data_IF_422530896116
#
_entry.id   IF_422530896116
#
_cell.length_a   1.000
_cell.length_b   1.000
_cell.length_c   1.000
_cell.angle_alpha   90.00
_cell.angle_beta   90.00
_cell.angle_gamma   90.00
#
_symmetry.space_group_name_H-M   'P 1'
#
loop_
_entity.id
_entity.type
_entity.pdbx_description
1 polymer ?
#
# COMPACT_ATOMS: atom_id res chain seq x y z
N UNK A 1 -20.93 5.21 30.87
CA UNK A 1 -21.60 6.56 29.57
C UNK A 1 -20.48 5.77 28.72
N UNK A 2 -20.62 5.12 27.44
CA UNK A 2 -19.48 5.27 26.27
C UNK A 2 -19.28 6.57 25.63
N UNK A 3 -18.07 7.29 26.10
CA UNK A 3 -17.98 8.33 25.63
C UNK A 3 -17.43 8.17 24.54
N UNK A 4 -17.77 8.34 22.82
CA UNK A 4 -17.19 8.33 21.92
C UNK A 4 -15.91 8.99 21.47
N UNK A 5 -15.21 8.45 21.12
CA UNK A 5 -13.85 9.55 20.83
C UNK A 5 -13.88 10.87 20.27
N UNK A 6 -13.53 11.81 21.05
CA UNK A 6 -13.22 13.22 20.33
C UNK A 6 -13.37 12.79 18.77
N UNK A 7 -14.09 14.12 18.35
CA UNK A 7 -14.09 14.12 16.66
C UNK A 7 -12.83 14.70 16.07
N UNK A 8 -12.20 15.49 17.18
CA UNK A 8 -10.85 15.96 16.44
C UNK A 8 -9.70 14.45 16.43
N UNK A 9 -9.98 13.58 16.97
CA UNK A 9 -8.83 12.44 17.04
C UNK A 9 -9.42 12.07 15.05
N UNK A 10 -11.01 11.47 15.20
CA UNK A 10 -10.89 11.13 13.75
C UNK A 10 -10.84 12.42 12.64
N UNK A 11 -10.61 13.74 12.52
CA UNK A 11 -9.88 14.87 11.57
C UNK A 11 -8.73 14.19 12.01
N UNK A 12 -7.62 13.97 12.81
CA UNK A 12 -6.04 13.66 12.75
C UNK A 12 -5.89 12.89 12.13
N UNK A 13 -6.82 11.74 12.15
CA UNK A 13 -6.38 10.22 11.79
C UNK A 13 -7.12 10.14 10.09
N UNK A 14 -7.68 10.97 9.54
CA UNK A 14 -8.59 11.10 8.53
C UNK A 14 -7.31 11.94 7.55
N UNK A 15 -6.77 12.57 8.20
CA UNK A 15 -6.10 13.49 7.21
C UNK A 15 -4.76 13.21 7.14
N UNK A 16 -4.02 12.47 8.30
CA UNK A 16 -2.83 11.39 7.77
C UNK A 16 -3.15 10.10 7.10
N UNK A 17 -4.37 9.66 7.20
CA UNK A 17 -4.98 8.71 6.45
C UNK A 17 -4.99 9.08 4.67
N UNK A 18 -5.29 10.70 4.69
CA UNK A 18 -4.79 10.92 2.55
C UNK A 18 -3.62 10.64 2.50
N UNK A 19 -2.67 10.59 3.13
CA UNK A 19 -1.64 9.78 2.51
C UNK A 19 -1.51 8.55 1.90
N UNK A 20 -2.34 7.76 1.77
CA UNK A 20 -2.76 6.39 1.13
C UNK A 20 -3.82 6.90 0.42
N UNK A 21 -4.90 8.02 -0.07
CA UNK A 21 -5.04 8.69 -1.04
C UNK A 21 -4.41 9.00 -1.85
N UNK A 22 -3.15 9.67 -1.92
CA UNK A 22 -2.18 9.97 -2.43
C UNK A 22 -1.43 8.90 -3.47
N UNK A 23 -1.22 7.86 -2.38
CA UNK A 23 -0.84 6.46 -3.00
C UNK A 23 -1.51 5.82 -4.09
N UNK A 24 -3.00 5.75 -3.70
CA UNK A 24 -3.95 4.70 -4.60
C UNK A 24 -3.76 5.91 -5.95
N UNK A 25 -4.52 7.37 -5.67
CA UNK A 25 -4.29 8.04 -6.99
C UNK A 25 -2.99 7.92 -7.95
N UNK A 26 -1.94 7.72 -7.87
CA UNK A 26 -1.00 7.54 -8.54
C UNK A 26 -1.20 6.05 -9.17
N UNK A 27 -1.11 4.98 -8.38
CA UNK A 27 -1.59 3.49 -9.00
C UNK A 27 -3.07 3.84 -9.72
N UNK A 28 -3.93 4.43 -9.37
CA UNK A 28 -4.98 4.57 -10.70
C UNK A 28 -4.50 5.35 -11.82
N UNK A 29 -3.72 6.25 -11.47
CA UNK A 29 -3.37 7.30 -12.71
C UNK A 29 -2.65 6.56 -13.84
N UNK A 30 -1.66 6.19 -13.29
CA UNK A 30 -1.06 5.25 -14.52
C UNK A 30 -1.82 3.86 -14.82
N UNK A 31 -2.67 3.15 -14.30
CA UNK A 31 -3.51 2.39 -15.37
C UNK A 31 -4.43 2.91 -16.00
N UNK A 32 -4.76 4.00 -16.24
CA UNK A 32 -5.83 5.24 -17.13
C UNK A 32 -4.88 6.31 -18.30
N UNK A 33 -3.96 6.27 -17.48
CA UNK A 33 -2.71 7.09 -18.04
C UNK A 33 -1.60 6.96 -19.08
N UNK A 34 -1.07 5.85 -18.85
CA UNK A 34 -0.49 4.89 -19.15
C UNK A 34 -0.23 4.76 -21.01
N UNK A 35 -1.53 4.45 -21.08
CA UNK A 35 -1.23 4.81 -23.15
C UNK A 35 -1.37 5.92 -23.97
N UNK A 36 -2.29 7.30 -22.87
CA UNK A 36 -1.90 8.09 -23.34
C UNK A 36 -1.01 8.78 -23.23
N UNK A 37 0.46 8.60 -21.91
CA UNK A 37 1.58 8.70 -21.96
C UNK A 37 2.57 8.26 -23.22
N UNK A 38 2.50 7.03 -23.50
CA UNK A 38 2.66 6.38 -24.64
C UNK A 38 2.31 7.52 -25.91
N UNK A 39 1.43 7.65 -26.08
CA UNK A 39 1.08 8.68 -27.33
C UNK A 39 1.53 10.11 -26.99
N UNK A 40 1.64 10.42 -26.45
CA UNK A 40 1.87 11.98 -26.37
C UNK A 40 4.19 11.97 -26.52
N UNK A 41 4.19 11.06 -25.62
CA UNK A 41 6.06 11.14 -25.95
C UNK A 41 6.40 9.52 -26.49
N UNK A 42 5.71 9.24 -27.37
CA UNK A 42 6.26 8.06 -28.10
C UNK A 42 6.65 6.77 -27.50
N UNK A 43 6.49 6.37 -26.31
CA UNK A 43 7.07 5.35 -25.58
C UNK A 43 6.26 4.01 -26.62
N UNK A 44 7.68 3.42 -26.31
CA UNK A 44 7.54 1.71 -26.44
C UNK A 44 6.53 0.82 -25.38
N UNK A 45 6.44 -0.05 -24.95
CA UNK A 45 6.26 -1.38 -23.91
C UNK A 45 7.22 -1.02 -23.09
N UNK A 46 8.38 -1.70 -23.28
CA UNK A 46 9.38 -1.44 -22.77
C UNK A 46 9.87 0.07 -21.82
N UNK A 47 9.58 1.06 -22.55
CA UNK A 47 9.70 2.59 -21.66
C UNK A 47 8.65 2.56 -21.19
N UNK A 48 7.84 2.56 -21.09
CA UNK A 48 6.25 2.34 -20.89
C UNK A 48 6.34 2.20 -19.24
N UNK A 49 6.34 0.69 -19.14
CA UNK A 49 6.89 -0.51 -17.44
C UNK A 49 8.53 0.55 -17.14
N UNK A 50 9.29 0.94 -17.68
CA UNK A 50 10.33 1.35 -17.33
C UNK A 50 9.72 3.13 -16.43
N UNK A 51 8.77 3.70 -17.33
CA UNK A 51 8.55 4.84 -16.45
C UNK A 51 7.37 4.46 -15.29
N UNK A 52 6.80 3.51 -15.84
CA UNK A 52 5.79 3.14 -14.30
C UNK A 52 6.42 2.60 -13.61
N UNK A 53 7.93 1.72 -13.34
CA UNK A 53 8.77 0.80 -12.53
C UNK A 53 9.61 2.24 -11.90
N UNK A 54 9.91 3.42 -12.42
CA UNK A 54 10.36 4.41 -11.77
C UNK A 54 10.06 4.50 -10.36
N UNK A 55 9.14 5.14 -10.26
CA UNK A 55 7.69 5.23 -8.79
C UNK A 55 8.80 4.40 -8.04
N UNK A 56 8.66 2.84 -8.17
CA UNK A 56 8.93 2.05 -6.93
C UNK A 56 10.16 2.57 -6.47
N UNK A 57 11.35 2.77 -7.54
CA UNK A 57 12.57 2.88 -7.16
C UNK A 57 12.66 3.88 -6.28
N UNK A 58 12.05 5.46 -6.30
CA UNK A 58 11.65 6.32 -5.51
C UNK A 58 10.81 5.58 -4.64
N UNK A 59 10.31 4.92 -4.42
CA UNK A 59 9.37 4.40 -3.23
C UNK A 59 10.59 3.63 -2.18
N UNK A 60 11.73 2.95 -3.09
CA UNK A 60 12.68 2.18 -2.52
C UNK A 60 13.46 3.56 -1.30
N UNK A 61 13.63 4.10 -1.85
CA UNK A 61 14.65 5.17 -1.43
C UNK A 61 14.09 6.25 -0.58
N UNK A 62 12.96 6.51 -0.46
CA UNK A 62 12.23 7.39 0.46
C UNK A 62 11.86 6.23 1.60
N UNK A 63 11.08 5.02 1.30
CA UNK A 63 11.10 4.74 2.12
C UNK A 63 12.40 3.94 3.42
N UNK A 64 13.69 3.85 2.78
CA UNK A 64 14.73 3.79 3.43
C UNK A 64 15.27 5.25 4.32
N UNK A 65 14.92 6.02 3.42
CA UNK A 65 15.11 7.44 4.49
C UNK A 65 13.92 7.84 5.22
N UNK A 66 12.89 7.64 5.00
CA UNK A 66 11.70 7.66 5.87
C UNK A 66 11.85 7.52 7.97
N UNK A 67 12.87 6.51 8.22
CA UNK A 67 13.48 6.23 9.46
C UNK A 67 13.70 7.18 10.02
N UNK A 68 15.06 7.89 9.33
CA UNK A 68 15.46 9.17 9.25
C UNK A 68 14.66 9.93 9.66
N UNK A 69 14.11 10.62 8.38
CA UNK A 69 13.07 11.43 8.98
C UNK A 69 12.27 11.97 9.81
N UNK A 70 11.87 10.59 9.93
CA UNK A 70 10.85 10.08 11.07
C UNK A 70 11.37 10.62 12.61
N UNK A 71 12.65 10.32 12.52
CA UNK A 71 13.24 10.34 14.00
C UNK A 71 13.92 11.32 13.79
N UNK A 72 14.35 12.49 12.91
CA UNK A 72 14.65 14.13 13.14
C UNK A 72 13.75 14.58 12.49
N UNK A 73 13.18 14.64 12.06
CA UNK A 73 12.23 15.71 11.15
C UNK A 73 11.11 15.67 12.19
N UNK A 74 10.83 14.69 12.51
CA UNK A 74 8.94 14.17 13.17
C UNK A 74 7.73 13.70 12.02
N UNK A 75 7.07 13.08 12.78
CA UNK A 75 5.88 12.33 11.53
C UNK A 75 4.89 13.52 11.27
N UNK A 76 4.40 14.43 11.71
CA UNK A 76 4.06 15.64 11.09
C UNK A 76 4.65 16.69 9.95
N UNK A 77 5.68 16.68 9.78
CA UNK A 77 6.63 17.36 9.23
C UNK A 77 7.17 16.22 7.71
N UNK A 78 7.54 15.42 8.61
CA UNK A 78 8.04 13.90 7.19
C UNK A 78 6.90 14.22 6.04
N UNK A 79 5.36 13.88 6.79
CA UNK A 79 4.30 14.08 6.04
C UNK A 79 3.95 15.24 5.30
N UNK A 80 4.11 16.54 5.72
CA UNK A 80 4.45 17.66 5.23
C UNK A 80 5.33 17.89 3.74
N UNK A 81 6.60 17.27 4.12
CA UNK A 81 7.21 17.28 3.37
C UNK A 81 7.03 16.41 1.80
N UNK A 82 6.32 15.54 2.02
CA UNK A 82 6.05 14.31 1.01
C UNK A 82 4.72 14.91 0.23
N UNK A 83 3.82 15.45 1.35
CA UNK A 83 2.69 16.55 0.51
C UNK A 83 2.92 17.34 -0.46
N UNK A 84 4.20 17.52 -0.39
CA UNK A 84 5.01 19.09 -0.94
C UNK A 84 5.48 18.59 -2.17
N UNK A 85 6.37 17.49 -2.28
CA UNK A 85 7.51 16.91 -2.93
C UNK A 85 6.20 16.01 -3.96
N UNK A 86 5.08 15.65 -3.85
CA UNK A 86 3.96 15.04 -4.34
C UNK A 86 3.30 16.10 -5.43
N UNK A 87 2.93 17.45 -4.45
CA UNK A 87 2.34 17.89 -5.41
C UNK A 87 2.95 18.52 -5.98
N UNK A 88 3.93 19.32 -5.72
CA UNK A 88 4.90 19.85 -6.99
C UNK A 88 5.30 19.44 -8.16
N UNK A 89 5.87 17.86 -7.60
CA UNK A 89 6.24 16.77 -9.28
C UNK A 89 4.71 16.74 -9.57
N UNK A 90 3.81 16.19 -8.94
CA UNK A 90 2.77 16.42 -10.00
C UNK A 90 1.98 17.80 -11.11
N UNK A 91 2.66 19.05 -10.21
CA UNK A 91 2.20 19.71 -10.76
C UNK A 91 3.35 20.20 -12.30
N UNK A 92 4.62 19.71 -12.08
CA UNK A 92 5.61 19.92 -13.11
C UNK A 92 4.88 18.84 -14.23
N UNK A 93 4.58 17.63 -13.72
CA UNK A 93 4.18 16.79 -15.16
C UNK A 93 2.72 17.36 -15.65
N UNK A 94 2.30 17.88 -15.18
CA UNK A 94 0.46 18.67 -15.40
C UNK A 94 1.41 19.40 -17.07
N UNK A 95 2.50 19.98 -17.04
CA UNK A 95 3.28 20.74 -17.76
C UNK A 95 3.87 20.30 -18.98
N UNK A 96 3.63 18.95 -19.26
CA UNK A 96 4.15 18.10 -20.12
C UNK A 96 5.62 18.32 -20.36
N UNK A 97 6.41 18.68 -19.48
CA UNK A 97 7.72 18.75 -19.65
C UNK A 97 8.43 17.79 -20.55
N UNK A 98 9.73 17.91 -20.88
CA UNK A 98 10.58 16.50 -21.99
C UNK A 98 10.48 15.37 -21.02
N UNK A 99 10.78 14.27 -21.59
CA UNK A 99 10.62 12.74 -21.28
C UNK A 99 11.66 12.48 -19.81
N UNK A 100 13.16 13.32 -19.97
CA UNK A 100 13.96 13.25 -18.79
C UNK A 100 13.38 13.66 -17.41
N UNK A 101 12.97 15.11 -17.82
CA UNK A 101 12.01 15.55 -16.17
C UNK A 101 11.01 14.66 -16.15
N UNK A 102 9.82 14.27 -16.86
CA UNK A 102 8.97 13.56 -16.28
C UNK A 102 9.56 12.00 -15.48
N UNK A 103 10.30 11.48 -16.20
CA UNK A 103 11.59 10.25 -14.90
C UNK A 103 12.20 11.02 -13.64
N UNK A 104 12.61 12.62 -13.40
CA UNK A 104 12.61 12.99 -11.97
C UNK A 104 11.26 12.57 -11.69
N UNK A 105 10.60 13.79 -12.07
CA UNK A 105 8.83 13.79 -11.27
C UNK A 105 8.78 12.31 -10.89
N UNK A 106 8.19 11.42 -11.62
CA UNK A 106 8.34 9.96 -11.34
C UNK A 106 9.07 9.57 -10.58
N UNK A 107 10.10 9.73 -10.26
CA UNK A 107 11.00 8.98 -9.39
C UNK A 107 10.32 10.14 -7.87
N UNK A 108 10.82 10.99 -7.94
CA UNK A 108 9.55 12.15 -6.78
C UNK A 108 8.55 12.22 -5.84
N UNK A 109 7.91 11.57 -6.58
CA UNK A 109 6.18 10.74 -6.55
C UNK A 109 6.47 10.08 -6.06
N UNK A 110 7.12 8.51 -6.30
CA UNK A 110 7.79 7.58 -6.02
C UNK A 110 8.23 8.07 -4.74
N UNK A 111 9.11 8.34 -4.46
CA UNK A 111 10.02 9.29 -2.79
C UNK A 111 9.16 9.53 -2.27
N UNK A 112 7.91 10.44 -2.31
CA UNK A 112 7.06 11.09 -1.43
C UNK A 112 6.04 10.10 -0.52
N UNK A 113 5.90 8.71 -2.25
CA UNK A 113 4.44 7.97 -1.45
C UNK A 113 5.73 6.65 -0.26
N UNK A 114 7.12 6.85 -0.81
CA UNK A 114 8.05 6.10 -0.13
C UNK A 114 7.59 6.45 1.34
N UNK A 115 8.19 7.60 1.61
CA UNK A 115 7.70 8.14 2.95
C UNK A 115 6.79 8.26 3.17
N UNK A 116 5.27 8.45 2.45
CA UNK A 116 3.89 8.31 2.97
C UNK A 116 3.54 7.18 3.14
N UNK A 117 3.95 5.60 2.74
CA UNK A 117 3.80 4.49 3.53
C UNK A 117 4.51 4.10 4.59
N UNK A 118 5.29 4.59 5.37
CA UNK A 118 5.38 4.43 6.66
C UNK A 118 5.00 5.34 7.52
N UNK A 119 5.22 6.41 7.32
CA UNK A 119 5.36 7.31 8.27
C UNK A 119 3.47 7.72 8.67
N UNK A 120 3.12 7.42 7.88
CA UNK A 120 1.48 7.25 8.23
C UNK A 120 0.75 6.08 8.76
N UNK A 121 0.89 4.50 8.53
CA UNK A 121 0.90 3.51 9.66
C UNK A 121 1.46 3.78 11.09
N UNK A 122 2.90 4.47 10.91
CA UNK A 122 3.71 5.06 11.88
C UNK A 122 2.75 6.24 12.77
N UNK A 123 2.33 6.90 12.56
CA UNK A 123 1.81 8.14 13.03
C UNK A 123 0.30 7.85 13.46
N UNK A 124 -0.27 6.68 12.56
CA UNK A 124 -1.87 6.25 12.75
C UNK A 124 -1.88 5.77 14.20
N UNK A 125 -0.55 4.64 14.36
CA UNK A 125 -0.12 4.00 15.25
C UNK A 125 -0.12 4.69 16.90
N UNK A 126 0.77 5.56 16.27
CA UNK A 126 1.34 6.69 17.74
C UNK A 126 0.03 7.44 18.09
N UNK A 127 -0.52 8.17 17.51
CA UNK A 127 -1.74 9.02 17.76
C UNK A 127 -3.01 8.46 17.77
N UNK A 128 -3.51 7.26 17.38
CA UNK A 128 -4.63 6.69 17.71
C UNK A 128 -4.93 6.53 19.07
N UNK A 129 -5.96 6.03 19.81
CA UNK A 129 -6.55 5.11 21.16
C UNK A 129 -6.23 3.57 20.81
N UNK A 130 -5.62 2.84 20.94
CA UNK A 130 -5.01 1.48 21.45
C UNK A 130 -6.20 1.18 21.04
N UNK A 131 -7.36 1.19 21.44
CA UNK A 131 -9.15 0.49 21.17
C UNK A 131 -9.16 0.56 19.46
N UNK A 132 -8.74 1.33 18.92
CA UNK A 132 -9.03 2.08 17.32
C UNK A 132 -8.05 2.00 16.57
N UNK A 133 -6.71 1.11 16.64
CA UNK A 133 -5.76 1.70 15.97
C UNK A 133 -5.39 0.55 14.93
N UNK A 134 -6.14 -0.49 14.92
CA UNK A 134 -6.07 -1.66 13.85
C UNK A 134 -7.21 -1.09 12.72
N UNK A 135 -8.42 -0.74 13.15
CA UNK A 135 -9.54 -0.10 12.14
C UNK A 135 -8.75 1.28 11.64
N UNK A 136 -7.78 2.01 12.38
CA UNK A 136 -6.78 3.21 11.59
C UNK A 136 -5.78 2.56 10.76
N UNK A 137 -5.00 1.73 10.44
CA UNK A 137 -4.57 0.50 9.93
C UNK A 137 -5.19 0.53 8.53
N UNK A 138 -6.36 0.30 8.75
CA UNK A 138 -7.14 -0.26 8.10
C UNK A 138 -7.66 0.59 6.85
N UNK A 139 -7.88 1.85 7.52
CA UNK A 139 -8.35 2.90 6.84
C UNK A 139 -7.44 3.88 6.11
N UNK A 140 -6.04 3.23 6.00
CA UNK A 140 -5.02 3.80 5.34
C UNK A 140 -5.34 3.06 4.23
N UNK A 141 -5.31 1.51 4.06
CA UNK A 141 -5.94 1.10 3.00
C UNK A 141 -6.98 1.20 1.77
N UNK A 142 -7.98 1.41 2.82
CA UNK A 142 -9.30 2.20 2.33
C UNK A 142 -8.99 3.32 1.73
N UNK A 143 -8.50 3.92 1.91
CA UNK A 143 -8.17 5.70 1.39
C UNK A 143 -7.10 5.21 0.08
N UNK A 144 -6.53 4.16 0.16
CA UNK A 144 -5.74 3.97 -1.24
C UNK A 144 -6.75 3.81 -2.02
N UNK A 145 -7.64 2.70 -1.79
CA UNK A 145 -8.57 1.87 -2.78
C UNK A 145 -9.34 3.21 -3.56
N UNK A 146 -9.69 4.02 -2.40
CA UNK A 146 -10.75 5.19 -2.61
C UNK A 146 -9.56 6.27 -3.88
N UNK A 147 -8.55 5.99 -3.26
CA UNK A 147 -7.66 6.89 -4.53
C UNK A 147 -7.76 6.46 -5.85
N UNK A 148 -7.46 5.08 -5.56
CA UNK A 148 -7.73 4.15 -6.94
C UNK A 148 -8.75 4.13 -8.02
N UNK A 149 -9.80 4.31 -7.41
CA UNK A 149 -11.14 4.72 -7.84
C UNK A 149 -11.52 5.78 -8.10
N UNK A 150 -11.30 6.81 -7.40
CA UNK A 150 -11.33 8.09 -7.74
C UNK A 150 -10.50 8.72 -8.97
N UNK A 151 -9.39 8.24 -9.15
CA UNK A 151 -8.68 8.84 -10.40
C UNK A 151 -8.97 8.11 -11.54
N UNK A 152 -9.43 6.79 -11.21
CA UNK A 152 -10.26 6.01 -12.84
C UNK A 152 -11.18 6.66 -12.90
N UNK A 153 -12.03 6.89 -12.61
CA UNK A 153 -13.83 7.29 -12.81
C UNK A 153 -12.92 8.93 -13.40
N UNK A 154 -12.40 9.56 -13.09
CA UNK A 154 -11.83 11.24 -14.01
C UNK A 154 -11.00 10.94 -14.93
N UNK A 155 -10.54 9.95 -14.75
CA UNK A 155 -9.57 9.65 -16.17
C UNK A 155 -10.31 9.03 -16.93
N UNK A 156 -11.39 8.09 -16.66
CA UNK A 156 -12.34 7.42 -17.37
C UNK A 156 -13.25 8.61 -17.94
N UNK A 157 -13.46 9.71 -16.91
CA UNK A 157 -14.16 11.10 -18.26
C UNK A 157 -13.49 11.28 -18.74
N UNK A 158 -12.58 12.25 -18.08
CA UNK A 158 -11.89 13.04 -19.20
C UNK A 158 -11.78 12.36 -20.91
N UNK A 159 -11.07 10.88 -20.57
CA UNK A 159 -11.14 10.04 -21.93
C UNK A 159 -12.29 10.03 -23.00
N UNK A 160 -13.20 9.95 -22.17
CA UNK A 160 -14.74 10.49 -22.93
C UNK A 160 -14.86 11.59 -23.51
N UNK A 161 -14.88 12.42 -22.65
CA UNK A 161 -14.72 14.24 -22.90
C UNK A 161 -13.69 14.59 -24.18
N UNK A 162 -12.50 14.10 -24.11
CA UNK A 162 -11.43 14.42 -24.39
C UNK A 162 -10.18 13.42 -25.42
N UNK A 163 -11.15 13.92 -26.65
CA UNK A 163 -10.08 13.21 -27.93
C UNK A 163 -8.86 13.32 -27.64
N UNK A 164 -7.92 14.17 -27.23
CA UNK A 164 -6.63 14.75 -28.08
C UNK A 164 -5.51 14.20 -26.57
N UNK A 165 -4.68 13.17 -26.76
CA UNK A 165 -3.42 12.79 -25.45
C UNK A 165 -3.12 14.13 -25.43
N UNK A 166 -2.70 15.21 -25.72
CA UNK A 166 -2.12 16.28 -25.41
C UNK A 166 -2.74 17.06 -24.57
N UNK A 167 -4.04 17.42 -24.47
CA UNK A 167 -5.04 17.98 -23.68
C UNK A 167 -5.55 17.25 -22.65
N UNK A 168 -5.67 15.80 -22.51
CA UNK A 168 -5.93 15.56 -22.01
C UNK A 168 -5.24 15.04 -20.63
N UNK A 169 -3.62 14.61 -20.99
CA UNK A 169 -3.15 14.35 -19.95
C UNK A 169 -2.55 15.16 -18.94
N UNK A 170 -2.64 16.76 -19.20
CA UNK A 170 -2.23 17.83 -18.37
C UNK A 170 -3.66 17.81 -17.13
N UNK A 171 -5.00 17.76 -17.74
CA UNK A 171 -5.72 17.74 -17.08
C UNK A 171 -6.30 16.15 -15.94
N UNK A 172 -5.41 15.04 -16.34
CA UNK A 172 -5.66 13.85 -15.70
C UNK A 172 -4.27 14.29 -14.67
N UNK A 173 -3.29 14.51 -14.51
CA UNK A 173 -2.36 15.58 -13.61
C UNK A 173 -3.24 16.54 -13.33
N UNK A 174 -3.77 17.76 -13.50
CA UNK A 174 -4.76 18.48 -12.48
C UNK A 174 -5.54 17.74 -11.35
N UNK A 175 -5.77 16.88 -12.06
CA UNK A 175 -6.75 16.35 -11.04
C UNK A 175 -5.88 15.53 -9.94
N UNK A 176 -5.09 15.01 -10.17
CA UNK A 176 -3.56 14.41 -8.83
C UNK A 176 -3.35 15.52 -8.11
N UNK A 177 -3.18 16.81 -8.80
CA UNK A 177 -2.54 18.20 -7.77
C UNK A 177 -3.42 18.76 -7.06
N UNK A 178 -4.77 18.99 -7.45
CA UNK A 178 -5.89 18.87 -6.92
C UNK A 178 -5.98 17.82 -5.19
N UNK A 179 -5.84 16.96 -5.32
CA UNK A 179 -5.40 16.03 -4.33
C UNK A 179 -4.64 16.03 -3.21
N UNK A 180 -3.45 16.24 -4.01
CA UNK A 180 -2.06 16.39 -3.55
C UNK A 180 -2.47 17.49 -2.71
N UNK A 181 -2.86 18.87 -3.24
CA UNK A 181 -2.98 20.01 -2.46
C UNK A 181 -3.72 19.77 -1.04
N UNK A 182 -4.91 19.07 -1.22
CA UNK A 182 -5.56 19.00 0.05
C UNK A 182 -4.91 18.52 0.93
N UNK A 183 -4.32 17.38 0.53
CA UNK A 183 -3.53 16.33 1.87
C UNK A 183 -2.31 17.17 2.44
N UNK A 184 -1.69 17.95 1.16
CA UNK A 184 -0.63 18.66 2.35
C UNK A 184 -1.16 20.02 2.59
N UNK A 185 -2.16 20.66 2.60
CA UNK A 185 -2.87 21.58 3.27
C UNK A 185 -3.30 20.80 4.76
N UNK A 186 -3.56 19.31 4.25
CA UNK A 186 -4.55 19.28 5.97
C UNK A 186 -3.09 18.92 6.55
N UNK A 187 -1.99 18.07 5.99
CA UNK A 187 -0.90 18.01 7.00
C UNK A 187 -0.24 19.02 7.52
N UNK A 188 -0.49 20.14 6.95
CA UNK A 188 0.06 21.51 8.07
C UNK A 188 -0.33 21.85 8.98
N UNK A 189 -1.60 21.37 9.67
CA UNK A 189 -2.75 21.38 10.57
C UNK A 189 -2.73 20.14 11.85
N UNK A 190 -2.03 19.17 11.27
CA UNK A 190 -1.41 17.95 12.27
C UNK A 190 -0.75 18.39 13.48
N UNK A 191 -1.12 17.98 14.48
CA UNK A 191 -0.25 17.97 15.45
C UNK A 191 0.62 16.68 15.50
N UNK A 192 2.38 17.21 16.04
CA UNK A 192 3.14 15.96 16.21
C UNK A 192 2.66 15.27 16.98
N UNK A 193 3.56 13.98 16.46
CA UNK A 193 3.03 12.35 17.63
C UNK A 193 3.19 12.68 19.27
N UNK A 194 2.91 12.45 20.20
CA UNK A 194 3.15 12.28 21.21
C UNK A 194 4.33 11.64 21.74
N UNK A 195 4.69 10.75 21.27
CA UNK A 195 5.62 9.33 21.33
C UNK A 195 7.01 10.44 20.70
N UNK A 196 6.82 10.64 19.72
CA UNK A 196 7.65 11.46 19.61
C UNK A 196 8.51 12.52 19.88
N UNK A 197 7.27 13.63 20.31
CA UNK A 197 7.50 14.61 21.25
C UNK A 197 8.43 14.37 22.86
N UNK A 198 7.77 13.17 23.51
CA UNK A 198 8.59 12.52 24.30
C UNK A 198 9.49 11.95 24.35
N UNK A 199 10.18 11.21 23.17
CA UNK A 199 11.29 10.96 22.45
C UNK A 199 12.49 12.44 21.81
N UNK A 200 11.75 13.46 22.30
CA UNK A 200 12.62 14.88 21.93
C UNK A 200 12.11 15.48 23.52
N UNK A 201 12.21 14.94 24.68
CA UNK A 201 11.80 15.68 25.68
C UNK A 201 10.88 16.51 26.35
N UNK A 202 9.98 17.04 24.79
CA UNK A 202 9.11 17.78 24.94
C UNK A 202 7.98 17.12 25.64
N UNK A 203 7.70 17.32 26.78
CA UNK A 203 6.66 16.43 27.99
C UNK A 203 5.05 17.37 27.86
N UNK A 204 5.53 18.73 28.09
CA UNK A 204 4.16 19.64 28.32
C UNK A 204 3.59 19.53 26.39
N UNK A 205 4.36 19.87 25.73
CA UNK A 205 3.62 19.60 24.06
C UNK A 205 3.03 18.01 24.04
N UNK A 206 3.60 17.25 24.36
CA UNK A 206 3.10 14.91 24.35
C UNK A 206 1.90 15.86 25.15
N UNK A 207 1.80 16.12 26.04
CA UNK A 207 0.72 16.22 27.33
C UNK A 207 -0.65 16.78 26.49
N UNK A 208 -0.35 18.27 25.90
CA UNK A 208 -1.39 18.85 25.35
C UNK A 208 -1.76 18.18 24.05
N UNK A 209 -1.05 17.23 23.02
CA UNK A 209 -1.45 16.70 22.08
C UNK A 209 -2.55 15.55 22.48
N UNK A 210 -1.73 14.14 23.73
CA UNK A 210 -2.70 13.80 24.63
C UNK A 210 -3.86 14.01 24.70
N UNK A 211 -3.96 15.24 25.31
CA UNK A 211 -5.83 16.42 26.17
C UNK A 211 -6.33 15.61 24.77
N UNK A 212 -5.51 16.20 23.61
CA UNK A 212 -6.87 16.43 22.47
C UNK A 212 -7.58 15.36 21.75
N UNK A 213 -6.68 13.87 21.96
CA UNK A 213 -7.08 12.84 21.62
C UNK A 213 -7.83 12.06 22.74
N UNK A 214 -7.29 11.90 23.91
CA UNK A 214 -7.61 11.01 25.06
C UNK A 214 -8.77 11.88 25.62
N UNK A 215 -9.84 10.83 25.35
CA UNK A 215 -11.51 11.26 26.55
C UNK A 215 -10.76 11.83 28.26
N UNK A 216 -9.80 11.31 28.80
CA UNK A 216 -9.86 11.14 30.30
C UNK A 216 -8.47 11.94 30.56
N UNK A 217 -8.38 12.83 31.76
CA UNK A 217 -7.30 12.74 32.22
C UNK A 217 -6.20 11.83 32.49
N UNK A 218 -7.09 10.88 33.37
CA UNK A 218 -6.21 10.02 34.04
C UNK A 218 -5.44 9.09 32.76
N UNK A 219 -6.23 8.75 31.57
CA UNK A 219 -5.73 8.28 30.68
C UNK A 219 -4.33 8.42 30.19
N UNK A 220 -4.57 9.97 30.17
CA UNK A 220 -3.17 10.72 29.54
C UNK A 220 -1.80 10.95 30.68
N UNK A 221 -2.27 11.01 31.56
CA UNK A 221 -1.16 10.58 32.76
C UNK A 221 -0.78 9.29 32.75
N UNK A 222 -1.30 8.29 32.33
CA UNK A 222 -0.99 6.14 32.33
C UNK A 222 -0.47 6.79 30.95
N UNK A 223 -0.91 6.91 29.75
CA UNK A 223 -0.20 7.13 28.40
C UNK A 223 1.42 7.35 28.86
N UNK A 224 1.42 8.77 29.45
CA UNK A 224 2.48 9.66 29.83
C UNK A 224 3.50 9.11 30.48
N UNK A 225 3.14 8.28 31.88
CA UNK A 225 3.84 7.36 32.92
C UNK A 225 4.60 5.92 31.70
N UNK A 226 3.38 5.64 30.92
CA UNK A 226 4.18 4.10 30.01
C UNK A 226 5.02 4.53 29.25
N UNK A 227 4.68 5.69 28.41
CA UNK A 227 5.99 6.75 27.61
C UNK A 227 7.05 6.72 28.60
N UNK A 228 7.12 7.17 29.58
CA UNK A 228 9.07 7.72 30.64
C UNK A 228 9.44 6.49 30.61
N UNK A 229 8.30 5.25 31.47
CA UNK A 229 9.04 4.26 31.60
C UNK A 229 9.76 3.11 30.88
N UNK A 230 9.15 3.50 29.53
CA UNK A 230 10.03 3.05 27.88
C UNK A 230 11.11 3.51 27.95
N UNK A 231 11.17 4.68 27.78
CA UNK A 231 12.51 5.64 27.56
C UNK A 231 13.44 6.02 28.52
N UNK A 232 12.83 5.04 29.89
CA UNK A 232 14.16 5.20 31.16
C UNK A 232 15.10 4.25 30.64
N UNK A 233 14.74 3.79 29.67
CA UNK A 233 15.77 1.76 29.35
C UNK A 233 16.72 2.66 28.19
N UNK A 234 17.43 3.55 28.75
CA UNK A 234 18.37 3.88 27.37
C UNK A 234 19.40 2.90 26.61
N UNK A 235 19.22 3.00 25.65
CA UNK A 235 20.52 2.64 25.06
C UNK A 235 20.20 1.70 23.29
N UNK A 236 19.57 1.94 22.19
CA UNK A 236 19.50 1.31 21.30
C UNK A 236 20.81 1.54 19.99
N UNK A 237 21.63 0.30 20.47
CA UNK A 237 22.28 0.23 19.47
C UNK A 237 21.99 -1.02 18.77
N UNK A 238 22.17 -0.85 17.13
CA UNK A 238 21.61 -1.27 16.14
C UNK A 238 22.49 -2.90 15.86
N UNK A 239 23.94 -2.75 16.32
CA UNK A 239 24.30 -4.22 16.62
C UNK A 239 23.70 -5.21 17.33
N UNK A 240 22.59 -4.55 18.55
CA UNK A 240 21.99 -5.59 19.12
C UNK A 240 20.43 -6.22 18.36
N UNK A 241 20.44 -6.08 17.64
CA UNK A 241 19.03 -6.27 16.47
C UNK A 241 19.74 -7.22 15.58
N UNK A 242 20.80 -7.86 15.41
CA UNK A 242 21.24 -8.88 14.84
C UNK A 242 21.17 -10.07 16.07
N UNK A 243 20.88 -9.90 16.37
CA UNK A 243 20.60 -11.23 17.87
C UNK A 243 19.64 -11.49 16.96
N UNK A 244 19.82 -13.60 16.94
CA UNK A 244 19.13 -14.33 15.88
C UNK A 244 17.38 -14.43 15.56
N UNK A 245 17.18 -13.88 16.95
CA UNK A 245 15.99 -13.80 17.19
C UNK A 245 15.00 -12.68 16.43
N UNK A 246 15.61 -11.80 16.30
CA UNK A 246 15.02 -10.68 15.31
C UNK A 246 15.31 -10.94 13.41
N UNK A 247 16.35 -11.22 13.32
CA UNK A 247 15.97 -12.22 12.13
C UNK A 247 15.27 -13.04 11.83
N UNK A 248 15.12 -13.48 12.66
CA UNK A 248 13.98 -14.66 12.10
C UNK A 248 12.31 -13.87 11.85
N UNK A 249 12.30 -12.80 12.64
CA UNK A 249 11.02 -12.27 12.51
C UNK A 249 11.06 -11.39 11.16
N UNK A 250 12.07 -10.74 11.35
CA UNK A 250 12.30 -10.06 10.42
C UNK A 250 12.27 -10.80 8.63
N UNK A 251 12.42 -12.08 8.44
CA UNK A 251 12.28 -12.71 7.29
C UNK A 251 11.09 -12.94 7.30
N UNK A 252 10.17 -13.36 7.93
CA UNK A 252 8.43 -13.67 8.01
C UNK A 252 8.23 -12.21 7.94
N UNK A 253 8.59 -10.97 8.38
CA UNK A 253 7.87 -9.69 7.67
C UNK A 253 8.05 -9.44 6.37
N UNK A 254 9.95 -9.65 5.79
CA UNK A 254 10.56 -9.59 4.17
C UNK A 254 9.36 -10.60 3.39
N UNK A 255 9.51 -11.72 3.71
CA UNK A 255 8.71 -12.81 2.90
C UNK A 255 7.37 -12.74 2.76
N UNK A 256 6.58 -12.00 3.87
CA UNK A 256 5.28 -11.60 3.39
C UNK A 256 5.07 -10.69 2.58
N UNK A 257 5.78 -9.61 2.69
CA UNK A 257 6.02 -8.61 1.56
C UNK A 257 6.11 -8.96 -0.19
N UNK A 258 7.06 -9.76 0.07
CA UNK A 258 7.37 -10.28 -1.13
C UNK A 258 6.24 -10.98 -1.64
N UNK A 259 5.56 -12.21 -1.28
CA UNK A 259 4.16 -12.62 -1.18
C UNK A 259 2.82 -11.78 -2.09
N UNK A 260 2.93 -10.55 -0.92
CA UNK A 260 2.17 -9.99 -1.66
C UNK A 260 2.55 -9.18 -2.63
N UNK A 261 3.42 -8.75 -3.46
CA UNK A 261 3.77 -8.51 -4.16
C UNK A 261 4.04 -9.51 -5.93
N UNK A 262 4.39 -10.77 -5.54
CA UNK A 262 4.40 -11.77 -6.07
C UNK A 262 2.87 -12.04 -6.57
N UNK A 263 1.82 -12.18 -5.77
CA UNK A 263 0.46 -12.59 -6.28
C UNK A 263 0.01 -11.75 -7.31
N UNK A 264 0.44 -10.91 -7.82
CA UNK A 264 0.39 -10.33 -9.03
C UNK A 264 -0.16 -8.40 -8.94
N UNK A 265 -1.04 -8.20 -7.75
CA UNK A 265 -1.50 -7.26 -7.28
C UNK A 265 -1.40 -5.74 -8.13
N UNK A 266 0.04 -5.46 -8.30
CA UNK A 266 0.31 -4.00 -8.73
C UNK A 266 0.14 -3.91 -10.24
N UNK A 267 0.76 -5.38 -10.88
CA UNK A 267 0.46 -5.46 -12.07
C UNK A 267 -1.09 -5.60 -12.66
N UNK A 268 -1.83 -6.22 -11.79
CA UNK A 268 -3.32 -6.20 -12.20
C UNK A 268 -3.94 -4.81 -11.68
N UNK A 269 -3.34 -4.00 -11.03
CA UNK A 269 -3.99 -2.71 -11.19
C UNK A 269 -3.58 -1.39 -12.31
N UNK A 270 -2.00 -2.28 -11.96
CA UNK A 270 -1.25 -0.66 -13.32
C UNK A 270 -1.72 -1.30 -14.68
N UNK A 271 -2.24 -2.44 -15.11
CA UNK A 271 -2.07 -2.91 -16.43
C UNK A 271 -3.55 -3.39 -16.59
N UNK A 272 -4.21 -3.61 -15.86
CA UNK A 272 -5.89 -4.13 -16.09
C UNK A 272 -6.66 -3.69 -17.51
N UNK A 273 -6.24 -2.19 -17.62
CA UNK A 273 -6.63 -1.85 -19.17
C UNK A 273 -6.24 -2.76 -20.28
N UNK A 274 -4.91 -2.56 -20.59
CA UNK A 274 -4.05 -3.07 -21.28
C UNK A 274 -4.25 -4.66 -20.81
N UNK A 275 -4.25 -5.34 -20.31
CA UNK A 275 -4.55 -7.25 -20.13
C UNK A 275 -6.24 -6.92 -20.36
N UNK A 276 -7.01 -6.50 -19.84
CA UNK A 276 -8.12 -6.78 -20.75
C UNK A 276 -8.44 -6.22 -22.18
N UNK A 277 -7.39 -5.00 -22.58
CA UNK A 277 -7.59 -5.37 -24.09
C UNK A 277 -6.82 -6.34 -24.59
N UNK A 278 -6.01 -7.09 -24.44
CA UNK A 278 -5.46 -8.15 -25.20
C UNK A 278 -6.52 -9.44 -25.10
N UNK A 279 -7.89 -9.49 -24.30
CA UNK A 279 -8.83 -10.47 -24.07
C UNK A 279 -10.22 -9.68 -24.74
N UNK A 280 -10.16 -8.44 -25.67
CA UNK A 280 -10.80 -8.11 -26.45
C UNK A 280 -11.48 -7.35 -25.07
N UNK A 281 -11.37 -7.01 -24.24
CA UNK A 281 -12.57 -5.93 -23.18
C UNK A 281 -11.96 -4.84 -23.57
N UNK A 282 -12.52 -3.65 -23.41
CA UNK A 282 -12.38 -1.94 -23.65
C UNK A 282 -13.04 -1.14 -22.67
N UNK A 283 -12.90 0.48 -22.67
CA UNK A 283 -13.98 1.21 -22.03
C UNK A 283 -13.89 0.79 -20.83
N UNK A 284 -15.19 1.37 -19.95
CA UNK A 284 -15.43 1.26 -19.04
C UNK A 284 -14.99 0.09 -17.88
N UNK A 285 -15.68 -1.26 -18.47
CA UNK A 285 -15.25 -2.27 -18.17
C UNK A 285 -13.20 -2.37 -17.70
N UNK A 286 -12.83 -2.30 -18.80
CA UNK A 286 -11.57 -2.55 -18.60
C UNK A 286 -10.68 -1.45 -17.62
N UNK A 287 -11.14 -0.45 -17.33
CA UNK A 287 -10.59 0.56 -16.52
C UNK A 287 -11.34 0.69 -15.10
N UNK A 288 -12.75 0.33 -15.17
CA UNK A 288 -13.30 0.67 -13.51
C UNK A 288 -13.75 -0.69 -12.82
N UNK A 289 -13.47 -1.67 -13.42
CA UNK A 289 -13.67 -3.24 -12.80
C UNK A 289 -12.70 -3.39 -11.69
N UNK A 290 -11.51 -3.28 -12.16
CA UNK A 290 -10.44 -3.46 -11.04
C UNK A 290 -10.59 -2.49 -9.42
N UNK A 291 -10.52 -0.72 -10.02
CA UNK A 291 -10.57 -0.14 -8.88
C UNK A 291 -11.62 -0.42 -8.18
N UNK A 292 -12.77 -0.42 -8.78
CA UNK A 292 -14.10 -0.27 -7.77
C UNK A 292 -14.58 -1.47 -7.27
N UNK A 293 -14.01 -3.11 -7.63
CA UNK A 293 -14.24 -4.04 -7.04
C UNK A 293 -13.43 -4.17 -5.84
N UNK A 294 -11.96 -3.52 -6.09
CA UNK A 294 -11.27 -3.31 -5.01
C UNK A 294 -11.41 -2.10 -3.73
N UNK A 295 -12.05 -1.05 -4.03
CA UNK A 295 -12.48 -0.31 -3.31
C UNK A 295 -13.87 -1.25 -2.63
N UNK A 296 -14.81 -1.12 -3.40
CA UNK A 296 -15.80 -1.95 -2.61
C UNK A 296 -15.59 -2.93 -1.51
N UNK A 297 -14.64 -3.95 -1.97
CA UNK A 297 -14.11 -5.34 -0.86
C UNK A 297 -13.44 -5.13 0.13
N UNK A 298 -12.80 -3.62 0.45
CA UNK A 298 -11.78 -3.34 1.06
C UNK A 298 -12.83 -2.92 2.25
N UNK A 299 -14.10 -2.19 2.40
CA UNK A 299 -15.18 -2.07 3.36
C UNK A 299 -15.13 -3.37 4.27
N UNK A 300 -15.80 -4.69 4.02
CA UNK A 300 -15.68 -5.56 4.74
C UNK A 300 -14.50 -6.54 5.12
N UNK A 301 -13.52 -5.80 4.64
CA UNK A 301 -12.14 -6.03 5.18
C UNK A 301 -12.00 -5.53 6.53
N UNK A 302 -12.22 -4.56 7.05
CA UNK A 302 -12.09 -3.55 8.46
C UNK A 302 -12.66 -4.98 9.32
N UNK A 303 -13.90 -5.52 9.30
CA UNK A 303 -14.85 -6.08 9.82
C UNK A 303 -14.41 -7.19 10.41
N UNK A 304 -13.84 -8.02 8.88
CA UNK A 304 -13.26 -9.35 8.71
C UNK A 304 -11.79 -9.71 9.67
N UNK A 305 -10.72 -8.71 9.63
CA UNK A 305 -9.66 -8.32 10.00
C UNK A 305 -9.74 -8.92 11.08
N UNK A 306 -10.80 -7.87 12.05
CA UNK A 306 -11.16 -8.33 13.46
C UNK A 306 -11.38 -9.69 14.04
N UNK A 307 -12.72 -9.99 13.21
CA UNK A 307 -13.64 -11.17 13.74
C UNK A 307 -12.51 -12.79 13.12
N UNK A 308 -12.16 -12.93 12.03
CA UNK A 308 -11.52 -14.10 11.92
C UNK A 308 -10.00 -14.17 11.69
N UNK A 309 -8.93 -13.23 12.32
CA UNK A 309 -7.84 -13.39 12.50
C UNK A 309 -6.93 -12.44 11.39
N UNK A 310 -5.61 -12.90 11.27
CA UNK A 310 -4.71 -12.31 10.26
C UNK A 310 -4.23 -13.24 9.37
N UNK A 311 -4.02 -14.97 10.10
CA UNK A 311 -3.46 -15.60 10.19
C UNK A 311 -4.54 -16.31 8.65
N UNK A 312 -5.97 -16.60 8.97
CA UNK A 312 -6.79 -16.75 8.57
C UNK A 312 -6.99 -16.52 7.22
N UNK A 313 -7.36 -14.90 6.92
CA UNK A 313 -7.44 -14.66 5.90
C UNK A 313 -6.40 -14.28 4.92
N UNK A 314 -5.28 -14.39 5.26
CA UNK A 314 -4.05 -14.26 4.40
C UNK A 314 -4.46 -15.82 3.69
N UNK A 315 -4.42 -17.13 4.77
CA UNK A 315 -4.66 -18.22 4.03
C UNK A 315 -5.98 -18.45 3.14
N UNK A 316 -7.11 -17.99 3.53
CA UNK A 316 -8.21 -17.67 2.29
C UNK A 316 -7.82 -16.78 1.16
N UNK A 317 -7.60 -15.83 1.77
CA UNK A 317 -7.69 -15.02 0.18
C UNK A 317 -6.25 -15.51 -0.66
N UNK A 318 -5.15 -15.91 -0.51
CA UNK A 318 -4.35 -16.58 -1.16
C UNK A 318 -5.15 -18.09 -1.96
N UNK A 319 -5.83 -19.11 -1.17
CA UNK A 319 -6.48 -19.65 -1.56
C UNK A 319 -7.96 -19.30 -2.76
N UNK A 320 -8.14 -18.20 -3.09
CA UNK A 320 -9.15 -17.54 -3.60
C UNK A 320 -8.51 -16.98 -4.50
N UNK A 321 -7.20 -16.35 -4.59
CA UNK A 321 -6.50 -15.65 -5.84
C UNK A 321 -5.27 -16.73 -6.63
N UNK A 322 -5.19 -17.84 -6.03
CA UNK A 322 -5.01 -19.47 -6.62
C UNK A 322 -5.67 -19.89 -7.51
N UNK A 323 -6.71 -20.18 -7.14
CA UNK A 323 -7.89 -20.32 -8.64
C UNK A 323 -8.63 -19.76 -9.10
N UNK A 324 -8.74 -18.02 -8.66
CA UNK A 324 -9.22 -17.27 -9.86
C UNK A 324 -7.98 -17.25 -10.93
N UNK A 325 -6.52 -17.20 -10.38
CA UNK A 325 -5.77 -17.00 -11.13
C UNK A 325 -5.09 -18.27 -12.58
N UNK A 326 -5.33 -19.11 -11.90
CA UNK A 326 -5.54 -20.25 -12.61
C UNK A 326 -6.54 -20.02 -13.94
N UNK A 327 -8.17 -20.05 -12.95
CA UNK A 327 -9.12 -19.93 -13.88
C UNK A 327 -8.75 -18.68 -15.14
N UNK A 328 -8.36 -17.08 -14.34
CA UNK A 328 -7.89 -16.63 -15.52
C UNK A 328 -6.26 -17.04 -16.51
N UNK A 329 -5.99 -17.60 -16.11
CA UNK A 329 -4.80 -18.23 -17.14
C UNK A 329 -5.24 -19.10 -17.80
N UNK A 330 -6.09 -19.89 -17.39
CA UNK A 330 -6.94 -20.88 -18.00
C UNK A 330 -7.75 -20.03 -19.47
N UNK A 331 -8.48 -19.08 -18.92
CA UNK A 331 -9.44 -18.27 -20.20
C UNK A 331 -8.13 -17.76 -21.02
N UNK A 332 -7.26 -16.95 -21.27
CA UNK A 332 -6.13 -16.75 -21.72
C UNK A 332 -5.78 -17.60 -22.70
N UNK A 333 -5.17 -19.20 -22.14
CA UNK A 333 -4.75 -19.80 -22.68
C UNK A 333 -5.59 -20.62 -24.32
N UNK A 334 -7.20 -20.14 -23.41
CA UNK A 334 -8.32 -20.87 -24.81
C UNK A 334 -8.16 -19.91 -26.15
N UNK A 335 -7.99 -18.35 -25.45
CA UNK A 335 -8.07 -17.28 -25.95
C UNK A 335 -7.23 -17.63 -27.22
N UNK A 336 -6.09 -17.99 -26.99
CA UNK A 336 -4.61 -18.11 -27.32
C UNK A 336 -4.00 -16.08 -28.04
N UNK A 337 -3.23 -16.31 -29.24
CA UNK A 337 -2.82 -14.95 -29.69
C UNK A 337 -4.01 -14.88 -30.65
N UNK A 338 -4.90 -14.47 -30.46
CA UNK A 338 -5.83 -14.08 -31.76
C UNK A 338 -5.43 -12.93 -32.53
N UNK A 339 -5.23 -12.79 -33.62
CA UNK A 339 -5.34 -12.02 -34.54
C UNK A 339 -5.81 -11.33 -34.67
N UNK A 340 -7.35 -10.78 -34.38
CA UNK A 340 -8.43 -10.03 -33.85
C UNK A 340 -9.21 -10.12 -32.50
N UNK A 341 -9.06 -8.98 -31.34
CA UNK A 341 -9.64 -9.39 -30.37
C UNK A 341 -11.00 -9.72 -30.56
N UNK A 342 -11.67 -8.94 -31.85
CA UNK A 342 -13.12 -9.14 -31.56
C UNK A 342 -13.58 -10.06 -31.93
N UNK A 343 -13.01 -11.21 -32.11
CA UNK A 343 -13.60 -12.44 -32.91
C UNK A 343 -13.66 -13.17 -31.56
N UNK A 344 -12.93 -13.13 -30.23
CA UNK A 344 -13.29 -13.39 -29.08
C UNK A 344 -14.51 -14.05 -29.00
N UNK A 345 -15.04 -15.18 -28.07
CA UNK A 345 -16.51 -15.25 -27.36
C UNK A 345 -16.70 -14.71 -26.59
N UNK A 346 -17.97 -14.58 -26.17
CA UNK A 346 -18.33 -13.93 -25.03
C UNK A 346 -17.95 -14.42 -23.46
N UNK A 347 -17.73 -16.25 -23.33
CA UNK A 347 -17.97 -17.05 -22.60
C UNK A 347 -16.19 -16.91 -21.93
N UNK A 348 -14.83 -16.85 -22.59
CA UNK A 348 -13.71 -16.49 -22.00
C UNK A 348 -13.76 -15.54 -21.46
N UNK A 349 -13.93 -14.13 -22.36
CA UNK A 349 -13.93 -13.11 -21.71
C UNK A 349 -14.89 -12.74 -20.16
N UNK A 350 -16.02 -13.41 -20.03
CA UNK A 350 -16.68 -13.57 -19.05
C UNK A 350 -16.19 -14.24 -17.78
N UNK A 351 -15.34 -15.72 -18.24
CA UNK A 351 -14.70 -16.16 -17.22
C UNK A 351 -13.51 -15.50 -17.16
N UNK A 352 -12.62 -14.39 -17.71
CA UNK A 352 -11.66 -14.02 -17.32
C UNK A 352 -12.20 -12.89 -16.18
N UNK A 353 -13.16 -11.57 -16.93
CA UNK A 353 -13.88 -10.98 -15.98
C UNK A 353 -14.00 -11.15 -14.32
N UNK A 354 -14.54 -12.91 -14.62
CA UNK A 354 -15.14 -13.05 -13.50
C UNK A 354 -14.22 -13.36 -12.18
N UNK A 355 -13.17 -14.44 -12.91
CA UNK A 355 -11.59 -14.48 -12.36
C UNK A 355 -11.00 -13.67 -11.73
N UNK A 356 -11.10 -12.13 -12.22
CA UNK A 356 -10.14 -10.94 -11.97
C UNK A 356 -10.94 -10.15 -10.91
N UNK A 357 -12.74 -10.43 -11.22
CA UNK A 357 -12.83 -9.62 -9.71
C UNK A 357 -13.10 -10.80 -8.43
N UNK A 358 -12.99 -11.78 -8.49
CA UNK A 358 -13.11 -13.12 -7.79
C UNK A 358 -11.40 -12.81 -6.87
N UNK A 359 -10.25 -12.33 -7.75
CA UNK A 359 -9.19 -12.30 -7.61
C UNK A 359 -8.54 -11.08 -6.71
N UNK A 360 -9.44 -9.89 -7.32
CA UNK A 360 -9.08 -8.83 -6.53
C UNK A 360 -10.46 -8.67 -5.20
N UNK A 361 -11.44 -9.68 -5.33
CA UNK A 361 -11.94 -9.86 -3.90
C UNK A 361 -11.17 -10.61 -2.75
N UNK A 362 -10.66 -11.49 -3.25
CA UNK A 362 -9.39 -12.36 -2.33
C UNK A 362 -8.32 -11.35 -1.29
N UNK A 363 -7.99 -10.49 -3.03
CA UNK A 363 -7.12 -9.64 -2.11
C UNK A 363 -6.98 -8.68 -1.71
N UNK A 364 -8.46 -7.98 -1.40
CA UNK A 364 -8.84 -6.73 -0.64
C UNK A 364 -9.30 -6.99 0.57
N UNK A 365 -9.36 -7.82 0.46
CA UNK A 365 -10.50 -8.80 2.03
C UNK A 365 -9.29 -9.45 2.78
N UNK A 366 -7.77 -9.68 2.29
CA UNK A 366 -7.11 -9.98 3.04
C UNK A 366 -5.57 -9.60 2.71
N UNK A 367 -4.49 -9.97 1.81
CA UNK A 367 -3.30 -9.77 1.43
C UNK A 367 -2.70 -8.33 1.28
N UNK A 368 -3.87 -7.39 0.70
CA UNK A 368 -3.74 -5.77 1.10
C UNK A 368 -3.75 -5.29 2.76
N UNK A 369 -4.95 -5.63 3.26
CA UNK A 369 -4.56 -5.02 4.63
C UNK A 369 -3.66 -5.78 5.27
N UNK A 370 -3.67 -7.05 5.36
CA UNK A 370 -3.64 -8.17 6.48
C UNK A 370 -1.71 -8.06 6.66
N UNK A 371 -1.17 -7.67 5.41
CA UNK A 371 0.40 -8.37 5.17
C UNK A 371 1.16 -6.90 5.87
N UNK A 372 0.64 -5.33 5.72
CA UNK A 372 1.00 -4.19 5.90
C UNK A 372 0.29 -4.24 8.05
N UNK A 373 -0.66 -5.06 8.51
CA UNK A 373 -1.15 -5.40 9.75
C UNK A 373 -0.27 -5.81 10.43
N UNK A 374 0.09 -7.35 10.08
CA UNK A 374 0.90 -8.31 10.75
C UNK A 374 2.03 -7.68 10.38
N UNK A 375 2.77 -6.95 9.76
CA UNK A 375 4.49 -6.21 9.73
C UNK A 375 4.41 -5.41 11.30
N UNK A 376 3.38 -4.64 11.27
CA UNK A 376 3.51 -3.37 12.29
C UNK A 376 3.33 -4.40 13.57
N UNK A 377 2.46 -5.76 13.88
CA UNK A 377 2.42 -6.17 14.99
C UNK A 377 3.29 -7.35 15.27
N UNK A 378 4.28 -7.55 14.11
CA UNK A 378 5.17 -8.92 14.78
C UNK A 378 6.26 -8.20 15.65
N UNK A 379 6.56 -7.02 14.83
CA UNK A 379 8.01 -6.51 15.46
C UNK A 379 8.25 -6.12 16.90
N UNK A 380 9.14 -6.28 17.29
CA UNK A 380 9.25 -6.06 18.63
C UNK A 380 9.39 -4.35 18.88
N UNK A 381 8.93 -3.43 19.94
CA UNK A 381 9.04 -2.42 20.24
C UNK A 381 10.63 -1.68 19.83
N UNK A 382 10.83 -2.54 20.23
CA UNK A 382 12.45 -2.73 19.97
C UNK A 382 13.35 -2.78 18.47
N UNK A 383 13.22 -2.25 17.57
CA UNK A 383 14.07 -2.33 15.94
C UNK A 383 12.50 -2.18 15.00
N UNK A 384 11.15 -2.24 15.32
CA UNK A 384 9.99 -1.94 14.78
C UNK A 384 10.62 -1.02 13.62
N UNK A 385 11.03 0.31 13.82
CA UNK A 385 11.36 1.43 12.89
C UNK A 385 12.20 0.89 11.58
N UNK A 386 13.13 -0.25 12.56
CA UNK A 386 14.31 -1.19 11.02
C UNK A 386 13.58 -1.82 10.37
N UNK A 387 12.41 -3.19 11.25
CA UNK A 387 11.58 -4.19 10.39
C UNK A 387 10.72 -3.44 9.80
N UNK A 388 10.13 -2.63 10.37
CA UNK A 388 9.61 -1.67 8.96
C UNK A 388 10.20 -1.33 8.12
N UNK A 389 10.69 -0.28 7.96
CA UNK A 389 11.76 -0.46 6.97
C UNK A 389 12.18 -0.91 5.78
N UNK A 390 12.72 -2.00 6.34
CA UNK A 390 13.04 -3.52 5.29
C UNK A 390 12.44 -4.08 4.75
N UNK A 391 10.85 -4.01 5.52
CA UNK A 391 9.78 -4.61 4.94
C UNK A 391 9.18 -4.35 3.63
N UNK A 392 9.14 -2.61 4.31
CA UNK A 392 9.00 -1.46 2.90
C UNK A 392 9.80 -1.39 1.96
N UNK A 393 11.03 -1.53 2.04
CA UNK A 393 11.95 -1.26 1.22
C UNK A 393 11.65 -2.65 -0.21
N UNK A 394 11.48 -4.15 1.23
CA UNK A 394 11.94 -4.95 -0.17
C UNK A 394 9.81 -5.03 -0.76
N UNK A 395 9.11 -4.53 -0.08
CA UNK A 395 7.53 -4.16 -0.81
C UNK A 395 7.62 -3.49 -2.06
N UNK A 396 8.52 -2.00 -1.98
CA UNK A 396 8.98 -1.74 -3.28
C UNK A 396 9.45 -2.12 -4.26
N UNK A 397 10.36 -2.81 -3.83
CA UNK A 397 11.53 -3.61 -5.20
C UNK A 397 10.61 -4.62 -5.56
N UNK A 398 10.38 -5.46 -4.85
CA UNK A 398 9.14 -6.11 -5.43
C UNK A 398 7.73 -5.58 -6.42
N UNK A 399 7.42 -5.01 -6.31
CA UNK A 399 6.70 -3.92 -6.86
C UNK A 399 7.28 -3.25 -8.06
N UNK A 400 8.13 -2.92 -7.76
CA UNK A 400 9.23 -2.46 -8.65
C UNK A 400 8.98 -3.48 -10.50
N UNK A 401 10.09 -4.52 -9.62
CA UNK A 401 10.38 -5.26 -10.05
C UNK A 401 9.01 -5.83 -11.52
N UNK A 402 7.95 -6.36 -11.07
CA UNK A 402 6.84 -6.68 -11.40
C UNK A 402 6.72 -5.55 -12.75
N UNK A 403 6.43 -4.54 -12.16
CA UNK A 403 5.57 -2.83 -12.90
C UNK A 403 6.74 -3.33 -14.34
N UNK A 404 8.06 -3.51 -13.93
CA UNK A 404 9.34 -3.29 -15.00
C UNK A 404 8.75 -4.21 -16.06
N UNK A 405 8.65 -5.08 -15.83
CA UNK A 405 8.91 -6.81 -16.46
C UNK A 405 7.26 -7.34 -16.72
N UNK A 406 6.55 -7.19 -16.55
CA UNK A 406 5.10 -7.47 -16.56
C UNK A 406 4.76 -8.10 -17.69
N UNK A 407 4.68 -6.73 -18.58
CA UNK A 407 4.06 -6.95 -20.04
C UNK A 407 5.08 -7.38 -21.15
N UNK A 408 6.25 -7.14 -21.03
CA UNK A 408 7.32 -7.58 -21.81
C UNK A 408 6.88 -8.95 -21.51
N UNK A 409 7.24 -9.74 -20.34
CA UNK A 409 7.10 -10.85 -20.12
C UNK A 409 5.88 -11.60 -20.56
N UNK A 410 4.41 -10.81 -20.64
CA UNK A 410 3.38 -11.68 -21.12
C UNK A 410 3.61 -11.55 -22.66
N UNK A 411 4.27 -11.00 -23.42
CA UNK A 411 4.83 -10.52 -24.93
C UNK A 411 5.58 -11.53 -25.68
N UNK A 412 6.31 -11.99 -24.51
CA UNK A 412 7.58 -13.13 -24.82
C UNK A 412 7.07 -14.87 -24.05
N UNK A 413 6.13 -14.50 -23.49
CA UNK A 413 5.75 -16.47 -23.19
C UNK A 413 4.25 -16.32 -23.52
N UNK A 414 3.82 -15.29 -23.60
CA UNK A 414 2.07 -15.07 -24.26
C UNK A 414 1.38 -15.24 -22.88
N UNK A 415 0.22 -14.40 -23.31
CA UNK A 415 -0.44 -13.22 -21.99
C UNK A 415 -1.45 -14.37 -20.85
N UNK A 416 -1.22 -15.82 -21.31
CA UNK A 416 -1.49 -17.07 -20.04
C UNK A 416 -0.81 -16.63 -19.14
N UNK A 417 0.51 -17.06 -20.00
CA UNK A 417 2.07 -17.27 -18.61
C UNK A 417 1.66 -16.44 -17.10
N UNK A 418 1.65 -15.22 -16.83
CA UNK A 418 1.51 -14.29 -15.93
C UNK A 418 0.85 -14.59 -14.99
N UNK A 419 -0.74 -15.07 -14.91
CA UNK A 419 -1.42 -15.64 -14.36
C UNK A 419 -0.97 -17.47 -13.40
N UNK A 420 -0.29 -17.89 -14.27
CA UNK A 420 -0.14 -19.13 -13.95
C UNK A 420 1.01 -18.95 -12.64
N UNK A 421 2.35 -18.09 -13.22
CA UNK A 421 2.97 -17.55 -12.72
C UNK A 421 2.57 -17.13 -11.14
N UNK A 422 1.36 -15.79 -10.94
CA UNK A 422 0.94 -15.44 -10.29
C UNK A 422 -0.15 -16.85 -9.16
N UNK A 423 -0.69 -17.52 -9.75
CA UNK A 423 -1.10 -18.94 -9.31
C UNK A 423 0.33 -19.79 -8.54
N UNK A 424 0.82 -19.35 -8.97
CA UNK A 424 2.31 -20.65 -8.46
C UNK A 424 3.52 -19.44 -7.24
N UNK A 425 3.11 -18.37 -7.27
CA UNK A 425 3.19 -17.20 -5.95
C UNK A 425 2.33 -17.69 -5.04
N UNK A 426 1.08 -17.36 -5.54
CA UNK A 426 -0.08 -18.14 -4.62
C UNK A 426 0.04 -19.19 -3.67
N UNK A 427 0.30 -20.68 -4.41
CA UNK A 427 0.67 -21.64 -3.86
C UNK A 427 1.81 -21.54 -2.56
N UNK A 428 3.06 -21.08 -2.92
CA UNK A 428 4.06 -20.67 -2.24
C UNK A 428 3.70 -19.87 -0.81
N UNK A 429 2.76 -19.03 -1.17
CA UNK A 429 2.39 -17.65 -0.25
C UNK A 429 1.59 -18.66 0.82
N UNK A 430 0.57 -19.53 0.13
CA UNK A 430 0.31 -20.57 1.08
C UNK A 430 0.77 -21.61 1.75
N UNK A 431 1.75 -22.04 1.69
CA UNK A 431 2.67 -22.94 2.19
C UNK A 431 3.15 -21.97 3.55
N UNK A 432 3.50 -21.08 3.06
CA UNK A 432 4.35 -20.05 3.74
C UNK A 432 3.47 -19.35 4.92
N UNK A 433 2.24 -18.98 4.71
CA UNK A 433 1.72 -18.37 5.92
C UNK A 433 1.01 -19.68 6.76
N UNK A 434 1.17 -20.96 5.83
CA UNK A 434 0.85 -22.34 7.13
C UNK A 434 2.14 -22.17 7.78
N UNK A 435 3.18 -22.47 7.57
CA UNK A 435 4.43 -22.91 8.42
C UNK A 435 4.93 -21.51 8.77
N UNK A 436 5.01 -20.27 8.84
CA UNK A 436 5.72 -19.52 9.42
C UNK A 436 5.19 -18.08 10.00
N UNK A 437 3.73 -17.75 9.22
CA UNK A 437 3.18 -16.47 10.05
C UNK A 437 2.34 -16.90 11.66
N UNK A 438 2.57 -16.65 12.31
CA UNK A 438 1.68 -16.40 13.44
C UNK A 438 0.25 -15.90 13.51
N UNK A 439 -0.65 -16.12 14.52
CA UNK A 439 -1.87 -15.45 14.69
C UNK A 439 -1.76 -14.09 15.18
N UNK A 440 -1.40 -12.76 15.26
CA UNK A 440 -1.38 -11.38 16.08
C UNK A 440 -2.68 -11.03 16.37
N UNK A 441 -3.87 -11.69 16.42
CA UNK A 441 -5.26 -11.36 16.86
C UNK A 441 -5.06 -11.01 18.33
N UNK A 442 -5.25 -9.93 19.37
CA UNK A 442 -5.48 -9.96 20.67
C UNK A 442 -4.56 -10.34 21.15
N UNK A 443 -3.04 -10.26 20.90
CA UNK A 443 -1.82 -10.71 21.22
C UNK A 443 -1.14 -9.02 21.76
N UNK A 444 -0.72 -8.72 22.46
CA UNK A 444 0.36 -7.81 22.78
C UNK A 444 1.49 -7.81 22.28
N UNK A 445 1.97 -6.91 21.95
CA UNK A 445 3.66 -6.54 21.50
C UNK A 445 4.79 -7.32 22.64
N UNK A 446 4.20 -7.17 23.43
CA UNK A 446 5.25 -7.51 24.59
C UNK A 446 5.04 -9.05 24.60
N UNK A 447 4.06 -9.89 24.64
CA UNK A 447 3.52 -11.20 24.71
C UNK A 447 4.53 -11.95 23.50
N UNK A 448 4.02 -11.15 21.79
CA UNK A 448 5.17 -11.63 20.82
C UNK A 448 6.53 -11.80 21.07
N UNK A 449 6.90 -10.26 21.58
CA UNK A 449 8.47 -10.45 21.98
C UNK A 449 9.02 -11.54 23.61
N UNK A 450 8.04 -11.90 24.48
CA UNK A 450 8.57 -12.57 25.33
C UNK A 450 8.21 -13.95 24.77
N UNK A 451 7.44 -14.38 23.80
CA UNK A 451 7.01 -15.57 23.19
C UNK A 451 8.35 -16.08 22.13
N UNK A 452 8.89 -14.65 21.15
CA UNK A 452 10.17 -15.05 20.48
C UNK A 452 11.47 -15.10 21.51
N UNK A 453 11.66 -14.49 22.87
CA UNK A 453 12.81 -15.00 23.61
C UNK A 453 12.76 -15.90 24.09
N UNK A 454 11.68 -16.23 24.43
CA UNK A 454 11.12 -17.88 24.98
C UNK A 454 11.44 -19.19 23.87
N UNK A 455 11.99 -18.84 22.91
CA UNK A 455 12.10 -19.62 21.63
C UNK A 455 11.18 -20.43 20.99
N UNK A 456 9.60 -19.71 20.90
CA UNK A 456 8.52 -20.10 20.32
C UNK A 456 8.78 -20.56 19.06
N UNK A 457 8.22 -21.08 18.27
CA UNK A 457 7.84 -21.68 16.78
C UNK A 457 7.29 -20.51 16.54
N UNK A 458 8.08 -20.21 15.23
CA UNK A 458 7.26 -18.30 14.56
C UNK A 458 6.03 -18.63 14.47
N UNK A 459 5.11 -19.84 14.12
CA UNK A 459 3.84 -19.56 13.98
C UNK A 459 3.47 -19.91 14.94
N UNK A 460 3.72 -20.21 16.12
CA UNK A 460 3.07 -19.89 17.34
C UNK A 460 3.19 -18.77 18.26
N UNK A 461 3.58 -18.06 18.14
CA UNK A 461 3.87 -16.77 18.61
C UNK A 461 2.63 -15.50 19.14
N UNK A 462 1.32 -16.14 18.70
CA UNK A 462 0.47 -16.04 19.18
C UNK A 462 -0.37 -16.82 20.36
N UNK A 463 0.03 -18.02 20.60
CA UNK A 463 -0.33 -18.69 21.50
C UNK A 463 0.43 -18.62 22.72
#
# INVERSE_FOLDING_TARGET
MRSGYKTTVFYICGTAALGGLLFGLDQGFIANSLDTIRKVYGLDIRSAEHYSSILATGGVIGALLSGLLARYLGRKRSLVLSGFIFCASSLVSALLPPLAVMYVCRFLLGFAIGIASFIVPLYLSETAPASIRGAMGTLFQLLITIGIFLISLTNFIIAQWISSPETALPLMFSVIVVFAGLMFAGSLFLPESPRWLMLKGRKDEATAVLQKTLNTPEDVLREIHDMEATLGRRGFRIGNLLKGYFIKILLVGIFLQVFQQLVGINVMIYYAPTIFGYAGLAGMIAMMTVPTVNMLFTFPAIRLVEKWGRKKLLYVGALCMMISMTAAGGAFAYIGNPSDPAAIGLAPKGILLAAVIFYIFGFAVSWGPVAWLVCSEIFPIRGREVGMTVTTMVNWTFAGLLMDNALTFMEAHGHASIFFLFAFFCILAIAFVAAFVPETRGVTLEQIEGNLKAGKKMRDLGD
#
